data_IF_046023797386
#
_entry.id   IF_046023797386
#
_cell.length_a   1.000
_cell.length_b   1.000
_cell.length_c   1.000
_cell.angle_alpha   90.00
_cell.angle_beta   90.00
_cell.angle_gamma   90.00
#
_symmetry.space_group_name_H-M   'P 1'
#
loop_
_entity.id
_entity.type
_entity.pdbx_description
1 polymer ?
#
# COMPACT_ATOMS: atom_id res chain seq x y z
N UNK A 1 -9.43 -18.49 -1.21
CA UNK A 1 -8.74 -17.39 -0.38
C UNK A 1 -9.55 -16.45 1.03
N UNK A 2 -9.62 -16.17 1.78
CA UNK A 2 -10.41 -14.76 2.69
C UNK A 2 -9.05 -14.06 3.53
N UNK A 3 -9.36 -12.55 3.08
CA UNK A 3 -8.35 -11.72 4.08
C UNK A 3 -9.12 -10.78 4.60
N UNK A 4 -8.28 -9.83 5.32
CA UNK A 4 -8.37 -9.16 6.73
C UNK A 4 -7.73 -8.07 6.01
N UNK A 5 -7.87 -6.90 7.01
CA UNK A 5 -7.16 -5.62 6.52
C UNK A 5 -6.89 -5.16 7.67
N UNK A 6 -5.48 -4.36 7.70
CA UNK A 6 -5.69 -3.79 8.83
C UNK A 6 -4.68 -2.26 8.78
N UNK A 7 -5.32 -0.72 9.59
CA UNK A 7 -4.62 0.00 9.28
C UNK A 7 -3.34 0.13 9.96
N UNK A 8 -2.14 0.14 9.42
CA UNK A 8 -1.27 0.90 10.09
C UNK A 8 -0.76 1.88 9.95
N UNK A 9 0.43 2.40 11.21
CA UNK A 9 1.05 3.33 11.38
C UNK A 9 2.39 3.56 10.42
N UNK A 10 2.32 5.26 10.40
CA UNK A 10 4.21 5.65 9.92
C UNK A 10 4.59 5.43 10.68
N UNK A 11 5.98 5.20 9.93
CA UNK A 11 7.44 5.31 10.74
C UNK A 11 8.41 6.12 10.07
N UNK A 12 8.76 6.98 11.06
CA UNK A 12 9.78 8.01 10.51
C UNK A 12 11.19 7.48 10.48
N UNK A 13 11.24 6.34 9.11
CA UNK A 13 12.90 6.48 8.48
C UNK A 13 13.87 7.23 8.75
N UNK A 14 13.04 8.53 7.47
CA UNK A 14 14.09 9.15 7.06
C UNK A 14 14.93 9.84 7.98
N UNK A 15 14.58 9.89 9.04
CA UNK A 15 15.19 10.86 10.26
C UNK A 15 15.85 9.84 11.12
N UNK A 16 16.13 8.58 11.68
CA UNK A 16 16.34 7.88 11.86
C UNK A 16 17.69 7.68 11.91
N UNK A 17 18.57 7.19 12.57
CA UNK A 17 20.02 6.64 12.70
C UNK A 17 20.06 5.65 12.22
N UNK A 18 21.09 5.34 11.50
CA UNK A 18 21.49 4.34 10.27
C UNK A 18 21.06 3.06 11.39
N UNK A 19 21.61 2.72 12.57
CA UNK A 19 21.17 1.55 12.90
C UNK A 19 20.05 1.79 13.35
N UNK A 20 19.48 2.61 13.77
CA UNK A 20 18.19 2.40 13.57
C UNK A 20 16.84 2.36 12.25
N UNK A 21 17.40 2.78 11.47
CA UNK A 21 17.04 2.12 10.06
C UNK A 21 17.21 0.97 9.82
N UNK A 22 18.44 0.09 10.10
CA UNK A 22 18.71 -1.51 10.23
C UNK A 22 17.57 -2.04 11.17
N UNK A 23 17.40 -1.80 11.98
CA UNK A 23 17.01 -2.28 12.85
C UNK A 23 15.38 -2.61 12.57
N UNK A 24 14.88 -1.38 12.30
CA UNK A 24 13.70 -1.54 11.60
C UNK A 24 13.31 -2.37 10.16
N UNK A 25 14.35 -1.83 9.06
CA UNK A 25 14.14 -2.81 8.31
C UNK A 25 14.51 -4.37 8.66
N UNK A 26 15.33 -4.93 9.73
CA UNK A 26 15.16 -6.52 10.07
C UNK A 26 13.62 -6.44 11.04
N UNK A 27 13.24 -5.36 11.59
CA UNK A 27 11.98 -6.26 11.97
C UNK A 27 10.55 -6.45 11.04
N UNK A 28 10.73 -5.37 10.35
CA UNK A 28 9.84 -5.79 8.99
C UNK A 28 9.92 -6.95 8.02
N UNK A 29 11.06 -7.42 7.87
CA UNK A 29 12.01 -8.90 7.38
C UNK A 29 11.64 -9.68 7.72
N UNK A 30 11.56 -9.84 9.26
CA UNK A 30 11.32 -10.64 10.38
C UNK A 30 10.11 -10.93 10.19
N UNK A 31 8.96 -9.78 9.87
CA UNK A 31 7.44 -9.98 10.50
C UNK A 31 7.11 -10.50 9.11
N UNK A 32 7.27 -9.87 7.62
CA UNK A 32 7.06 -10.52 6.67
C UNK A 32 7.19 -12.15 6.38
N UNK A 33 8.88 -12.46 7.03
CA UNK A 33 8.89 -13.54 7.00
C UNK A 33 8.17 -14.42 7.95
N UNK A 34 7.85 -14.03 8.86
CA UNK A 34 6.81 -15.00 9.59
C UNK A 34 5.84 -15.62 9.07
N UNK A 35 5.17 -15.15 8.11
CA UNK A 35 3.89 -15.94 7.64
C UNK A 35 3.73 -16.81 6.95
N UNK A 36 3.52 -17.94 6.56
CA UNK A 36 3.12 -18.90 5.76
C UNK A 36 3.15 -18.90 4.26
N UNK A 37 3.89 -19.62 3.46
CA UNK A 37 4.37 -19.67 2.35
C UNK A 37 3.03 -19.25 1.19
N UNK A 38 1.93 -20.17 1.71
CA UNK A 38 0.86 -19.65 1.06
C UNK A 38 0.05 -18.36 1.22
N UNK A 39 0.59 -17.59 2.29
CA UNK A 39 -0.21 -16.45 2.38
C UNK A 39 0.52 -14.65 1.50
N UNK A 40 -0.44 -14.43 1.28
CA UNK A 40 -0.17 -12.38 0.05
C UNK A 40 -0.06 -11.74 1.14
N UNK A 41 0.39 -10.97 1.50
CA UNK A 41 0.62 -9.87 2.37
C UNK A 41 0.45 -8.82 1.45
N UNK A 42 -0.56 -7.64 0.97
CA UNK A 42 -0.80 -6.51 0.37
C UNK A 42 -0.47 -5.63 1.07
N UNK A 43 0.88 -4.46 1.28
CA UNK A 43 0.87 -3.36 1.97
C UNK A 43 -0.09 -2.41 0.33
N UNK A 44 -0.54 -1.34 1.10
CA UNK A 44 -1.57 -0.61 0.07
C UNK A 44 -1.31 1.14 0.74
N UNK A 45 -1.20 1.75 0.42
CA UNK A 45 -1.00 3.45 0.53
C UNK A 45 -1.87 4.02 -0.62
N UNK A 46 -2.76 4.85 0.34
CA UNK A 46 -3.38 5.46 -0.74
C UNK A 46 -3.60 6.94 -0.13
N UNK A 47 -3.05 7.41 -1.09
CA UNK A 47 -3.42 9.11 -0.49
C UNK A 47 -4.26 9.41 -1.72
N UNK A 48 -5.29 10.22 -1.02
CA UNK A 48 -5.87 10.92 -1.64
C UNK A 48 -6.44 12.80 -1.20
N UNK A 49 -6.60 13.62 -2.40
CA UNK A 49 -6.64 14.91 -1.94
C UNK A 49 -8.10 15.03 -0.69
N UNK A 50 -7.58 15.86 0.22
CA UNK A 50 -8.77 15.87 0.95
C UNK A 50 -9.70 16.88 0.62
N UNK A 51 -11.45 16.74 0.68
CA UNK A 51 -12.57 17.70 0.54
C UNK A 51 -12.18 19.15 0.80
N UNK A 52 -11.88 19.96 0.03
CA UNK A 52 -11.73 21.41 0.83
C UNK A 52 -13.17 21.76 1.67
N UNK A 53 -13.85 21.62 0.87
CA UNK A 53 -15.61 21.78 2.29
C UNK A 53 -16.19 20.99 3.15
N UNK A 54 -15.27 19.40 3.15
CA UNK A 54 -15.30 19.08 4.14
C UNK A 54 -14.69 19.46 5.36
N UNK A 55 -13.26 20.11 4.95
CA UNK A 55 -12.29 20.42 5.85
C UNK A 55 -12.91 21.73 6.45
N UNK A 56 -13.75 22.53 5.46
CA UNK A 56 -13.81 23.48 5.79
C UNK A 56 -15.15 23.37 7.15
N UNK A 57 -16.13 22.79 7.36
CA UNK A 57 -17.13 22.44 7.90
C UNK A 57 -16.56 21.50 9.30
N UNK A 58 -15.26 21.02 9.15
CA UNK A 58 -15.24 19.99 10.29
C UNK A 58 -14.05 20.76 11.07
N UNK A 59 -13.36 21.73 10.51
CA UNK A 59 -11.68 22.29 11.03
C UNK A 59 -11.77 24.06 11.16
N UNK A 60 -12.70 24.80 10.57
CA UNK A 60 -12.79 25.92 10.48
C UNK A 60 -13.93 26.59 11.83
N UNK A 61 -13.36 27.50 12.32
CA UNK A 61 -14.24 28.20 13.99
C UNK A 61 -15.32 28.93 13.06
N UNK A 62 -16.66 28.15 13.32
CA UNK A 62 -17.91 28.75 13.26
C UNK A 62 -17.85 30.26 13.57
N UNK A 63 -18.45 31.10 13.06
CA UNK A 63 -18.99 32.66 13.66
C UNK A 63 -19.74 32.60 14.62
N UNK A 64 -19.31 33.50 15.93
CA UNK A 64 -20.44 33.71 16.98
C UNK A 64 -20.63 35.29 16.81
N UNK A 65 -21.60 35.18 18.25
CA UNK A 65 -22.55 36.79 18.35
C UNK A 65 -21.40 37.37 19.16
N UNK A 66 -20.22 37.27 18.87
CA UNK A 66 -19.34 38.20 19.89
C UNK A 66 -18.24 38.92 19.22
N UNK A 67 -17.01 39.88 19.91
CA UNK A 67 -16.27 40.73 19.38
C UNK A 67 -15.26 39.57 18.72
N UNK A 68 -15.08 38.64 18.68
CA UNK A 68 -13.91 37.35 18.47
C UNK A 68 -13.94 37.48 16.98
N UNK A 69 -14.90 37.82 16.54
CA UNK A 69 -14.58 37.21 14.78
C UNK A 69 -13.74 37.55 14.13
N UNK A 70 -13.69 38.69 14.35
CA UNK A 70 -12.47 39.14 13.71
C UNK A 70 -10.66 38.44 13.59
N UNK A 71 -10.78 37.36 15.12
CA UNK A 71 -9.64 36.34 15.07
C UNK A 71 -9.95 35.30 14.46
N UNK A 72 -11.28 34.95 14.57
CA UNK A 72 -11.65 33.59 13.68
C UNK A 72 -11.76 33.59 12.64
N UNK A 73 -11.78 34.99 11.81
CA UNK A 73 -11.66 34.84 10.69
C UNK A 73 -10.34 34.71 10.02
N UNK A 74 -9.40 35.37 10.68
CA UNK A 74 -7.98 35.40 10.35
C UNK A 74 -7.38 34.32 10.93
N UNK A 75 -7.75 33.50 11.73
CA UNK A 75 -7.45 32.16 11.83
C UNK A 75 -7.82 31.30 10.91
N UNK A 76 -8.85 31.31 10.49
CA UNK A 76 -9.89 30.45 9.60
C UNK A 76 -8.79 30.85 8.10
N UNK A 77 -8.83 31.52 7.50
CA UNK A 77 -7.73 32.12 6.35
C UNK A 77 -6.94 32.12 6.32
N UNK A 78 -5.61 31.67 8.31
CA UNK A 78 -4.65 30.99 7.92
C UNK A 78 -4.89 29.54 7.64
N UNK A 79 -5.09 28.87 7.99
CA UNK A 79 -5.54 27.02 7.77
C UNK A 79 -5.98 27.13 6.44
N UNK A 80 -6.84 27.87 5.93
CA UNK A 80 -7.44 27.58 4.53
C UNK A 80 -5.92 28.14 3.34
N UNK A 81 -5.08 29.04 3.39
CA UNK A 81 -3.92 29.13 2.79
C UNK A 81 -2.76 28.25 3.24
N UNK A 82 -2.85 27.47 4.32
CA UNK A 82 -1.96 26.34 4.62
C UNK A 82 -2.35 25.37 3.89
N UNK A 83 -3.89 24.95 3.75
CA UNK A 83 -4.30 23.96 2.72
C UNK A 83 -4.38 24.53 1.47
N UNK A 84 -4.28 25.76 1.17
CA UNK A 84 -4.42 25.47 -0.43
C UNK A 84 -2.66 25.13 -0.87
N UNK A 85 -2.20 25.68 0.09
CA UNK A 85 -0.38 25.35 0.05
C UNK A 85 -0.10 24.01 -0.79
N UNK A 86 -0.55 23.08 -1.25
CA UNK A 86 -0.33 22.24 -2.31
C UNK A 86 0.03 20.69 -1.54
N UNK A 87 0.66 20.92 -0.33
CA UNK A 87 1.33 19.62 0.25
C UNK A 87 0.68 19.20 1.12
N UNK A 88 -0.21 20.27 2.15
CA UNK A 88 -1.07 19.91 3.25
C UNK A 88 -2.26 19.28 3.03
N UNK A 89 -2.72 19.49 1.69
CA UNK A 89 -4.12 19.01 0.98
C UNK A 89 -4.28 17.22 0.98
N UNK A 90 -3.38 16.37 1.68
CA UNK A 90 -3.34 14.98 0.97
C UNK A 90 -3.71 13.85 2.81
N UNK A 91 -4.39 12.95 2.56
CA UNK A 91 -4.61 12.30 3.48
C UNK A 91 -4.40 10.94 3.02
N UNK A 92 -3.53 10.33 3.64
CA UNK A 92 -2.74 8.87 3.15
C UNK A 92 -3.63 7.67 4.21
N UNK A 93 -3.89 7.29 3.57
CA UNK A 93 -4.60 5.98 3.97
C UNK A 93 -3.27 4.64 3.73
N UNK A 94 -2.89 3.69 5.93
CA UNK A 94 -1.95 2.94 5.07
C UNK A 94 -2.61 1.47 5.48
N UNK A 95 -2.77 0.69 4.90
CA UNK A 95 -3.81 -0.61 4.67
C UNK A 95 -2.42 -1.85 4.42
N UNK A 96 -2.73 -2.63 5.65
CA UNK A 96 -1.92 -3.69 5.23
C UNK A 96 -3.04 -4.99 5.06
N UNK A 97 -3.19 -5.68 4.29
CA UNK A 97 -4.28 -6.64 3.79
C UNK A 97 -3.33 -8.10 3.72
N UNK A 98 -4.00 -9.27 4.19
CA UNK A 98 -3.44 -10.39 4.70
C UNK A 98 -4.45 -11.60 4.02
N UNK A 99 -3.95 -11.98 2.41
CA UNK A 99 -5.20 -13.10 2.32
C UNK A 99 -4.11 -14.47 2.56
N UNK A 100 -4.82 -15.58 2.88
CA UNK A 100 -4.87 -16.87 3.51
C UNK A 100 -5.75 -17.83 2.80
N UNK A 101 -5.42 -18.59 2.53
CA UNK A 101 -5.91 -20.04 1.75
C UNK A 101 -6.55 -20.78 3.22
N UNK A 102 -8.07 -21.04 2.93
CA UNK A 102 -8.79 -21.74 3.89
C UNK A 102 -9.71 -22.11 3.35
N UNK A 103 -10.06 -23.81 3.87
CA UNK A 103 -11.27 -24.63 3.52
C UNK A 103 -12.36 -23.75 3.53
N UNK A 104 -12.57 -22.96 4.70
CA UNK A 104 -14.27 -22.50 5.36
C UNK A 104 -13.92 -21.56 6.18
N UNK A 105 -15.23 -20.54 6.28
CA UNK A 105 -15.06 -19.37 7.33
C UNK A 105 -14.41 -19.81 8.76
N UNK A 106 -15.06 -20.46 9.27
CA UNK A 106 -14.25 -21.00 10.67
C UNK A 106 -12.94 -21.33 10.11
N UNK A 107 -12.46 -22.17 9.56
CA UNK A 107 -11.01 -22.21 9.54
C UNK A 107 -10.25 -20.99 9.38
N UNK A 108 -10.57 -20.37 8.42
CA UNK A 108 -10.23 -18.72 8.22
C UNK A 108 -10.28 -17.56 9.71
N UNK A 109 -11.55 -17.78 10.56
CA UNK A 109 -11.56 -17.25 11.70
C UNK A 109 -10.52 -17.53 12.61
N UNK A 110 -10.32 -18.72 12.68
CA UNK A 110 -9.28 -19.36 13.92
C UNK A 110 -8.18 -19.51 13.51
N UNK A 111 -7.15 -19.11 12.34
CA UNK A 111 -6.39 -18.97 11.60
C UNK A 111 -5.98 -16.97 11.55
N UNK A 112 -6.85 -16.25 11.57
CA UNK A 112 -6.78 -14.96 11.62
C UNK A 112 -6.89 -14.42 13.02
N UNK A 113 -7.52 -15.35 13.95
CA UNK A 113 -7.20 -14.92 15.61
C UNK A 113 -6.00 -15.11 16.16
N UNK A 114 -5.12 -15.68 15.19
CA UNK A 114 -3.70 -15.53 15.85
C UNK A 114 -2.94 -14.80 14.77
N UNK A 115 -3.29 -14.62 13.59
CA UNK A 115 -2.70 -13.32 12.65
C UNK A 115 -2.82 -12.19 13.34
N UNK A 116 -4.05 -11.79 14.20
CA UNK A 116 -4.45 -10.59 14.47
C UNK A 116 -3.50 -10.19 15.90
N UNK A 117 -3.30 -10.84 16.97
CA UNK A 117 -2.48 -10.75 17.89
C UNK A 117 -1.14 -10.32 17.20
N UNK A 118 -0.56 -11.55 16.24
CA UNK A 118 1.12 -11.01 15.93
C UNK A 118 1.12 -9.71 15.15
N UNK A 119 0.10 -9.44 14.18
CA UNK A 119 -0.12 -7.79 13.38
C UNK A 119 -0.14 -6.67 14.16
N UNK A 120 -0.96 -7.01 14.93
CA UNK A 120 -1.12 -5.92 16.06
C UNK A 120 -0.10 -5.57 16.63
N UNK A 121 0.46 -6.71 17.37
CA UNK A 121 1.72 -6.03 18.58
C UNK A 121 2.84 -5.54 17.59
N UNK A 122 3.23 -7.15 16.51
CA UNK A 122 4.38 -6.29 15.49
C UNK A 122 4.44 -5.03 15.07
N UNK A 123 2.91 -4.92 14.74
CA UNK A 123 3.29 -3.36 13.62
C UNK A 123 3.34 -2.59 14.95
N UNK A 124 2.42 -2.72 15.75
CA UNK A 124 2.66 -1.54 16.93
C UNK A 124 4.27 -1.39 17.73
N UNK A 125 4.96 -2.22 17.62
CA UNK A 125 5.91 -2.12 17.79
C UNK A 125 7.04 -1.83 17.40
N UNK A 126 7.37 -2.27 15.62
CA UNK A 126 8.20 -1.40 14.65
C UNK A 126 7.49 -0.03 14.38
N UNK A 127 6.09 0.46 14.47
CA UNK A 127 5.84 1.48 13.77
C UNK A 127 5.70 2.54 15.09
N UNK A 128 5.98 1.65 16.44
CA UNK A 128 5.39 2.82 17.70
C UNK A 128 4.26 3.62 17.82
N UNK A 129 3.11 3.01 16.85
CA UNK A 129 1.65 3.65 16.81
C UNK A 129 1.29 2.24 16.78
N UNK A 130 -0.22 2.70 17.03
CA UNK A 130 -1.56 1.71 17.41
C UNK A 130 -1.90 0.79 15.84
N UNK A 131 -1.82 -0.10 15.64
CA UNK A 131 -2.32 -0.92 14.57
C UNK A 131 -3.45 -1.58 14.86
N UNK A 132 -4.97 -0.99 14.01
CA UNK A 132 -6.18 -1.78 14.38
C UNK A 132 -6.29 -2.61 13.18
N UNK A 133 -7.21 -3.54 13.75
CA UNK A 133 -8.11 -4.34 12.22
C UNK A 133 -8.84 -3.09 11.97
N UNK A 134 -9.37 -3.37 10.47
CA UNK A 134 -10.47 -2.62 9.82
C UNK A 134 -11.81 -3.67 10.39
N UNK A 135 -12.71 -2.77 10.58
CA UNK A 135 -14.16 -3.43 10.57
C UNK A 135 -14.71 -3.97 9.07
N UNK A 136 -15.87 -4.32 8.94
CA UNK A 136 -16.46 -4.34 7.28
C UNK A 136 -16.46 -3.22 6.88
N UNK A 137 -17.36 -2.50 7.24
CA UNK A 137 -17.54 -1.47 7.22
C UNK A 137 -16.48 -0.42 6.36
N UNK A 138 -15.28 0.05 7.34
CA UNK A 138 -14.66 0.69 7.00
C UNK A 138 -13.30 0.18 5.89
N UNK A 139 -13.79 -1.19 6.03
CA UNK A 139 -13.09 -1.70 4.35
C UNK A 139 -13.94 -1.46 2.86
N UNK A 140 -15.48 -1.52 3.26
CA UNK A 140 -15.72 -1.08 2.52
C UNK A 140 -15.80 0.39 1.79
N UNK A 141 -15.79 1.03 2.99
CA UNK A 141 -15.70 2.49 2.85
C UNK A 141 -14.40 2.31 2.15
N UNK A 142 -12.96 2.18 2.47
CA UNK A 142 -11.47 2.31 1.60
C UNK A 142 -12.10 1.49 0.06
N UNK A 143 -12.69 0.92 -0.46
CA UNK A 143 -12.91 0.66 -1.82
C UNK A 143 -14.14 1.41 -1.86
N UNK A 144 -14.58 2.14 -1.73
CA UNK A 144 -15.86 2.78 -2.00
C UNK A 144 -15.17 4.11 -2.74
N UNK A 145 -14.11 4.54 -1.43
CA UNK A 145 -13.10 5.40 -1.89
C UNK A 145 -12.23 5.72 -2.79
N UNK A 146 -11.73 4.38 -3.13
CA UNK A 146 -10.99 3.80 -4.41
C UNK A 146 -11.62 3.88 -5.85
N UNK A 147 -12.99 2.98 -6.12
CA UNK A 147 -13.77 3.22 -6.75
C UNK A 147 -14.61 4.81 -7.29
N UNK A 148 -15.15 5.22 -6.02
CA UNK A 148 -15.60 6.36 -6.07
C UNK A 148 -14.95 7.79 -6.13
N UNK A 149 -13.41 8.13 -6.55
CA UNK A 149 -12.53 9.17 -5.58
C UNK A 149 -13.38 10.25 -6.45
N UNK A 150 -14.37 10.27 -7.22
CA UNK A 150 -14.55 12.13 -7.20
C UNK A 150 -16.42 12.48 -6.66
N UNK A 151 -16.54 11.08 -5.89
CA UNK A 151 -17.97 11.32 -4.93
C UNK A 151 -17.60 11.11 -3.50
N UNK A 152 -16.93 12.48 -2.53
CA UNK A 152 -16.59 12.80 -1.65
C UNK A 152 -18.18 11.88 -0.02
N UNK A 153 -19.07 11.38 -1.11
CA UNK A 153 -20.24 11.29 -0.31
C UNK A 153 -19.46 9.92 0.55
N UNK A 154 -19.76 9.66 2.32
CA UNK A 154 -19.62 8.62 2.50
C UNK A 154 -20.00 7.55 2.50
N UNK A 155 -19.51 6.04 2.09
CA UNK A 155 -20.55 5.23 2.25
C UNK A 155 -21.31 4.79 3.20
N UNK A 156 -20.95 5.42 4.59
CA UNK A 156 -21.69 4.92 5.43
C UNK A 156 -22.07 6.51 6.70
N UNK A 157 -22.82 6.68 6.90
CA UNK A 157 -23.13 7.77 7.37
C UNK A 157 -24.04 7.77 8.58
N UNK A 158 -23.75 8.15 10.02
CA UNK A 158 -24.60 8.07 10.91
C UNK A 158 -25.73 9.41 11.03
N UNK A 159 -26.69 9.66 10.81
CA UNK A 159 -27.61 11.40 10.67
C UNK A 159 -28.99 10.68 12.30
N UNK A 160 -28.81 12.19 12.60
CA UNK A 160 -30.04 12.10 13.45
C UNK A 160 -31.33 12.29 12.98
N UNK A 161 -32.21 11.61 12.90
CA UNK A 161 -33.62 12.31 11.76
C UNK A 161 -34.39 12.31 13.39
N UNK A 162 -35.15 13.00 13.38
CA UNK A 162 -36.60 13.19 14.52
C UNK A 162 -36.14 12.61 16.14
N UNK A 163 -34.72 12.68 16.15
CA UNK A 163 -33.97 12.13 17.41
C UNK A 163 -33.93 10.58 17.56
N UNK A 164 -34.21 9.94 16.38
CA UNK A 164 -33.25 8.73 16.12
C UNK A 164 -32.18 8.60 15.04
N UNK A 165 -30.73 7.95 15.72
CA UNK A 165 -29.97 7.83 15.07
C UNK A 165 -29.85 6.63 13.94
N UNK A 166 -30.47 7.41 12.13
CA UNK A 166 -30.48 6.60 11.09
C UNK A 166 -29.07 6.44 10.50
N UNK A 167 -28.89 5.20 10.02
CA UNK A 167 -27.62 4.57 9.69
C UNK A 167 -28.08 4.39 7.75
N UNK A 168 -26.93 5.62 7.07
CA UNK A 168 -27.63 5.44 5.51
C UNK A 168 -26.72 3.73 5.06
N UNK A 169 -26.07 3.08 5.73
CA UNK A 169 -25.74 2.01 5.23
C UNK A 169 -25.75 0.83 6.41
N UNK A 170 -26.77 -0.30 5.97
CA UNK A 170 -26.53 -1.77 6.95
C UNK A 170 -26.14 -3.05 6.41
N UNK A 171 -25.13 -3.38 6.68
CA UNK A 171 -24.86 -4.60 5.88
C UNK A 171 -25.67 -6.25 5.97
N UNK A 172 -26.44 -5.93 7.22
CA UNK A 172 -27.79 -6.69 7.72
C UNK A 172 -28.94 -6.46 6.38
N UNK A 173 -29.43 -5.50 6.47
CA UNK A 173 -30.07 -5.20 5.48
C UNK A 173 -29.88 -5.28 4.28
N UNK A 174 -28.33 -5.10 3.55
CA UNK A 174 -27.73 -5.73 2.58
C UNK A 174 -28.09 -7.10 2.21
N UNK A 175 -27.98 -8.11 3.19
CA UNK A 175 -28.04 -9.41 3.14
C UNK A 175 -29.45 -9.60 3.40
N UNK A 176 -30.29 -9.19 3.94
CA UNK A 176 -31.51 -9.43 3.85
C UNK A 176 -32.73 -8.74 2.33
N UNK A 177 -31.53 -7.76 2.19
CA UNK A 177 -32.31 -7.57 0.36
C UNK A 177 -31.63 -8.13 -0.70
N UNK A 178 -30.99 -9.46 0.02
CA UNK A 178 -29.92 -10.40 -1.27
C UNK A 178 -29.31 -9.25 -2.38
N UNK A 179 -28.94 -8.12 -1.32
CA UNK A 179 -27.72 -7.00 -2.42
C UNK A 179 -26.52 -7.57 -1.72
N UNK A 180 -25.48 -7.58 -3.15
CA UNK A 180 -24.17 -7.61 -3.13
C UNK A 180 -23.66 -6.52 -2.44
N UNK A 181 -22.63 -6.97 -1.37
CA UNK A 181 -21.63 -5.44 -1.07
C UNK A 181 -20.99 -5.17 -2.15
N UNK A 182 -20.82 -6.06 -3.25
CA UNK A 182 -19.85 -5.34 -4.56
C UNK A 182 -20.33 -3.97 -5.01
N UNK A 183 -21.94 -4.23 -5.33
CA UNK A 183 -22.68 -3.64 -5.78
C UNK A 183 -22.69 -2.01 -4.87
N UNK A 184 -22.13 -2.10 -4.03
CA UNK A 184 -22.55 -0.77 -3.39
C UNK A 184 -20.88 0.24 -3.09
N UNK A 185 -19.97 -0.53 -3.36
CA UNK A 185 -18.53 0.27 -3.75
C UNK A 185 -18.18 0.15 -5.20
N UNK A 186 -18.83 -0.63 -6.20
CA UNK A 186 -18.10 -0.27 -7.35
C UNK A 186 -18.98 0.02 -8.22
N UNK A 187 -19.09 1.46 -8.73
CA UNK A 187 -19.89 1.96 -9.81
C UNK A 187 -20.43 1.21 -10.98
N UNK A 188 -21.49 1.42 -11.56
CA UNK A 188 -22.06 0.23 -12.38
C UNK A 188 -21.39 0.13 -13.86
N UNK A 189 -20.79 1.06 -14.29
CA UNK A 189 -20.26 1.21 -15.41
C UNK A 189 -18.43 1.94 -14.91
N UNK A 190 -17.73 1.21 -15.07
CA UNK A 190 -16.29 1.36 -15.20
C UNK A 190 -15.65 1.56 -16.58
N UNK A 191 -15.85 2.38 -16.86
CA UNK A 191 -15.20 2.06 -18.91
C UNK A 191 -14.00 2.33 -19.02
N UNK A 192 -12.94 0.94 -19.01
CA UNK A 192 -11.82 0.48 -18.98
C UNK A 192 -11.74 1.12 -21.18
N UNK A 193 -10.90 1.91 -21.21
CA UNK A 193 -10.32 2.26 -22.09
C UNK A 193 -10.84 2.62 -23.59
N UNK A 194 -11.74 4.01 -23.44
CA UNK A 194 -12.01 5.09 -24.50
C UNK A 194 -10.16 5.45 -24.86
N UNK A 195 -10.29 5.63 -26.10
CA UNK A 195 -8.84 5.43 -26.16
C UNK A 195 -9.82 7.46 -26.91
N UNK A 196 -9.05 7.84 -26.32
CA UNK A 196 -9.03 9.47 -26.83
C UNK A 196 -7.87 10.03 -27.30
N UNK A 197 -8.03 10.15 -28.30
CA UNK A 197 -6.47 10.89 -29.01
C UNK A 197 -5.54 11.69 -28.76
N UNK A 198 -4.78 11.10 -27.70
CA UNK A 198 -3.17 11.34 -26.94
C UNK A 198 -3.31 11.56 -25.93
N UNK A 199 -4.26 10.70 -25.21
CA UNK A 199 -4.10 10.11 -23.42
C UNK A 199 -4.16 8.79 -23.99
N UNK A 200 -3.10 8.24 -24.07
CA UNK A 200 -3.05 6.47 -24.15
C UNK A 200 -3.39 6.07 -23.02
N UNK A 201 -3.97 4.64 -22.78
CA UNK A 201 -3.42 4.06 -21.49
C UNK A 201 -4.24 4.84 -19.80
N UNK A 202 -5.48 5.33 -20.30
CA UNK A 202 -6.16 6.01 -19.25
C UNK A 202 -7.35 5.09 -18.99
N UNK A 203 -7.75 4.65 -17.41
CA UNK A 203 -9.04 4.18 -17.60
C UNK A 203 -9.91 4.94 -16.26
N UNK A 204 -11.08 5.57 -17.28
CA UNK A 204 -12.36 5.93 -16.41
C UNK A 204 -13.30 5.63 -15.47
N UNK A 205 -12.98 6.49 -13.78
CA UNK A 205 -13.03 5.74 -12.96
C UNK A 205 -14.21 6.92 -12.59
N UNK A 206 -15.50 6.78 -12.79
CA UNK A 206 -16.57 8.55 -12.48
C UNK A 206 -16.04 9.12 -13.26
N UNK A 207 -15.92 10.31 -13.04
CA UNK A 207 -15.54 11.55 -13.87
C UNK A 207 -14.37 11.71 -13.97
N UNK A 208 -13.30 10.74 -12.81
CA UNK A 208 -11.63 10.93 -13.06
C UNK A 208 -10.94 10.21 -14.01
N UNK A 209 -9.99 10.47 -13.98
CA UNK A 209 -9.30 9.79 -15.19
C UNK A 209 -7.73 9.00 -14.69
N UNK A 210 -7.77 7.26 -14.54
CA UNK A 210 -6.68 6.88 -13.92
C UNK A 210 -5.63 6.04 -14.71
N UNK A 211 -4.24 6.24 -14.13
CA UNK A 211 -3.53 5.72 -15.34
C UNK A 211 -2.65 4.50 -14.77
N UNK A 212 -2.72 3.40 -14.71
CA UNK A 212 -2.59 2.50 -13.75
C UNK A 212 -0.73 2.14 -14.42
N UNK A 213 0.06 1.86 -13.10
CA UNK A 213 1.34 1.76 -13.26
C UNK A 213 2.43 0.84 -12.77
N UNK A 214 2.72 -0.21 -13.31
CA UNK A 214 3.51 -1.58 -12.79
C UNK A 214 4.96 -1.44 -12.64
N UNK A 215 6.16 -1.73 -11.98
CA UNK A 215 7.29 -2.04 -11.75
C UNK A 215 7.72 -2.94 -13.08
N UNK A 216 8.32 -2.63 -14.46
CA UNK A 216 8.85 -4.03 -15.23
C UNK A 216 9.72 -4.63 -14.83
N UNK A 217 10.79 -4.06 -14.01
CA UNK A 217 12.14 -4.08 -13.59
C UNK A 217 12.83 -3.48 -12.31
N UNK A 218 13.47 -4.47 -11.73
CA UNK A 218 13.66 -4.21 -9.83
C UNK A 218 15.37 -3.59 -10.41
N UNK A 219 15.86 -2.20 -10.38
CA UNK A 219 17.20 -2.12 -9.96
C UNK A 219 17.80 -3.07 -8.81
N UNK A 220 19.29 -3.51 -9.29
CA UNK A 220 19.80 -4.62 -8.10
C UNK A 220 19.27 -3.85 -6.62
N UNK A 221 19.44 -2.69 -6.37
CA UNK A 221 18.97 -1.87 -5.20
C UNK A 221 17.91 -1.04 -5.33
N UNK A 222 16.93 -0.89 -4.31
CA UNK A 222 16.11 0.24 -3.89
C UNK A 222 16.25 1.28 -2.66
N UNK A 223 16.18 2.39 -2.98
CA UNK A 223 16.28 3.34 -1.67
C UNK A 223 15.36 2.69 -0.77
N UNK A 224 15.20 3.39 0.35
CA UNK A 224 14.30 3.19 1.13
C UNK A 224 12.79 4.12 1.33
N UNK A 225 13.63 5.20 0.45
CA UNK A 225 12.82 7.00 0.54
C UNK A 225 11.80 6.31 -0.74
N UNK A 226 12.00 5.71 -2.10
CA UNK A 226 11.30 5.44 -3.17
C UNK A 226 10.01 5.29 -3.00
N UNK A 227 9.32 4.67 -2.21
CA UNK A 227 7.79 4.91 -2.01
C UNK A 227 7.13 5.72 -1.05
N UNK A 228 8.20 6.53 -0.86
CA UNK A 228 7.99 7.86 0.01
C UNK A 228 8.00 8.80 -1.32
N UNK A 229 8.61 9.12 -2.47
CA UNK A 229 9.12 9.80 -3.34
C UNK A 229 7.63 9.80 -4.14
N UNK A 230 7.39 8.13 -4.63
CA UNK A 230 6.10 8.34 -4.80
C UNK A 230 4.78 8.85 -4.16
N UNK A 231 4.99 8.60 -2.71
CA UNK A 231 3.63 9.07 -2.38
C UNK A 231 3.51 10.56 -1.69
N UNK A 232 4.82 11.51 -2.14
CA UNK A 232 5.03 12.66 -2.21
C UNK A 232 4.17 13.91 -3.30
N UNK A 233 3.89 13.03 -4.65
CA UNK A 233 3.23 13.34 -5.67
C UNK A 233 2.25 13.67 -5.16
N UNK A 234 1.74 15.05 -6.24
CA UNK A 234 0.36 16.08 -6.07
C UNK A 234 -0.51 14.86 -6.55
N UNK A 235 -2.04 14.60 -5.72
CA UNK A 235 -3.23 14.02 -6.37
C UNK A 235 -3.00 12.86 -5.50
N UNK A 236 -4.06 12.48 -6.38
CA UNK A 236 -4.40 10.91 -5.68
C UNK A 236 -3.92 9.90 -6.46
N UNK A 237 -3.41 8.69 -5.25
CA UNK A 237 -2.29 8.26 -5.72
C UNK A 237 -2.38 6.61 -4.88
N UNK A 238 -2.63 5.43 -5.99
CA UNK A 238 -2.85 4.04 -4.87
C UNK A 238 -1.80 3.93 -5.17
N UNK A 239 -0.57 3.07 -4.33
CA UNK A 239 -0.03 1.86 -4.10
C UNK A 239 -0.10 0.48 -3.79
N UNK A 240 0.28 -0.31 -3.96
CA UNK A 240 -0.12 -1.01 -3.54
C UNK A 240 1.62 -2.65 -4.34
N UNK A 241 1.76 -2.95 -3.14
CA UNK A 241 3.13 -4.23 -3.08
C UNK A 241 2.61 -4.92 -2.57
N UNK A 242 2.80 -5.88 -3.10
CA UNK A 242 2.33 -7.53 -2.80
C UNK A 242 3.41 -8.36 -2.08
N UNK A 243 3.37 -8.76 -1.21
CA UNK A 243 4.48 -10.09 -0.47
C UNK A 243 4.36 -11.32 -0.46
N UNK A 244 4.71 -12.29 -0.85
CA UNK A 244 5.00 -13.42 -0.13
C UNK A 244 6.24 -14.45 0.54
N UNK A 245 5.80 -15.06 1.37
CA UNK A 245 7.01 -15.63 1.91
C UNK A 245 7.53 -16.79 0.74
N UNK A 246 8.78 -17.25 0.81
CA UNK A 246 9.10 -18.25 0.30
C UNK A 246 9.79 -19.05 0.91
N UNK A 247 10.11 -20.76 0.83
CA UNK A 247 10.70 -21.40 1.76
C UNK A 247 12.12 -21.56 1.33
N UNK A 248 12.89 -21.96 2.45
CA UNK A 248 14.54 -21.74 1.85
C UNK A 248 15.07 -22.60 0.79
N UNK A 249 13.97 -23.34 0.33
CA UNK A 249 14.37 -24.84 -0.75
C UNK A 249 13.64 -24.13 -1.86
N UNK A 250 12.85 -23.12 -1.79
CA UNK A 250 12.37 -22.69 -3.12
C UNK A 250 13.46 -21.03 -3.70
N UNK A 251 13.25 -20.12 -2.51
CA UNK A 251 14.52 -18.84 -2.37
C UNK A 251 15.81 -19.90 -2.68
N UNK A 252 16.38 -20.52 -2.90
CA UNK A 252 17.79 -21.30 -3.11
C UNK A 252 17.73 -21.46 -4.44
N UNK A 253 16.69 -22.63 -4.96
CA UNK A 253 16.42 -22.51 -6.70
C UNK A 253 16.10 -22.02 -7.30
N UNK A 254 15.20 -20.58 -6.52
CA UNK A 254 14.82 -19.15 -7.49
C UNK A 254 16.36 -18.60 -7.73
N UNK A 255 17.34 -18.67 -6.83
CA UNK A 255 18.73 -17.84 -6.78
C UNK A 255 19.44 -18.72 -7.82
N UNK A 256 19.44 -20.10 -7.82
CA UNK A 256 20.13 -20.95 -9.16
C UNK A 256 19.67 -21.00 -10.17
N UNK A 257 18.32 -20.77 -10.40
CA UNK A 257 18.16 -19.80 -11.78
C UNK A 257 18.30 -18.73 -12.10
N UNK A 258 18.15 -17.31 -11.01
CA UNK A 258 18.76 -15.97 -11.48
C UNK A 258 20.66 -16.50 -11.52
N UNK A 259 21.10 -17.01 -10.87
CA UNK A 259 22.65 -16.73 -11.20
C UNK A 259 22.86 -17.80 -12.55
N UNK A 260 22.13 -18.93 -13.12
CA UNK A 260 22.24 -19.49 -14.20
C UNK A 260 21.97 -18.59 -15.69
N UNK A 261 20.69 -17.88 -15.52
CA UNK A 261 20.49 -16.89 -16.53
C UNK A 261 21.48 -15.64 -16.29
N UNK A 262 22.42 -14.96 -15.69
CA UNK A 262 23.25 -14.31 -15.37
C UNK A 262 24.41 -14.91 -15.81
N UNK A 263 24.35 -16.21 -15.76
CA UNK A 263 26.09 -16.53 -16.18
C UNK A 263 25.70 -16.98 -17.59
N UNK A 264 24.78 -17.40 -18.53
CA UNK A 264 24.30 -17.26 -19.88
C UNK A 264 24.01 -15.85 -20.78
N UNK A 265 23.57 -15.32 -19.77
CA UNK A 265 23.82 -13.58 -20.56
C UNK A 265 25.26 -12.67 -20.48
N UNK A 266 26.40 -13.71 -19.59
CA UNK A 266 27.49 -12.96 -19.57
C UNK A 266 28.46 -13.61 -20.63
N UNK A 267 28.52 -15.25 -20.92
CA UNK A 267 28.45 -16.40 -21.59
C UNK A 267 28.40 -15.87 -23.00
N UNK A 268 26.94 -15.01 -23.54
CA UNK A 268 26.35 -14.98 -24.62
C UNK A 268 26.79 -13.03 -25.11
N UNK A 269 27.67 -12.00 -24.02
CA UNK A 269 28.23 -11.01 -24.31
C UNK A 269 29.71 -11.56 -24.51
N UNK A 270 30.57 -11.99 -23.66
CA UNK A 270 31.46 -12.44 -23.87
C UNK A 270 31.74 -13.07 -25.37
N UNK A 271 31.20 -13.76 -26.08
CA UNK A 271 30.74 -14.89 -27.30
C UNK A 271 30.96 -13.51 -28.35
N UNK A 272 30.00 -12.57 -28.19
CA UNK A 272 29.78 -10.94 -28.93
C UNK A 272 31.15 -10.10 -29.33
N UNK A 273 31.43 -10.30 -28.19
CA UNK A 273 33.02 -9.81 -28.13
C UNK A 273 34.34 -10.26 -28.73
N UNK A 274 34.89 -9.89 -29.44
CA UNK A 274 35.80 -11.14 -30.40
C UNK A 274 37.03 -10.89 -29.04
N UNK A 275 36.84 -10.86 -28.32
CA UNK A 275 38.57 -10.06 -27.51
C UNK A 275 38.01 -10.78 -25.95
N UNK A 276 39.43 -11.07 -25.62
CA UNK A 276 39.49 -11.57 -24.13
C UNK A 276 39.72 -10.57 -22.67
N UNK A 277 38.57 -9.56 -22.80
CA UNK A 277 38.76 -8.55 -22.19
C UNK A 277 37.56 -9.20 -20.35
N UNK A 278 37.98 -8.65 -19.47
CA UNK A 278 37.73 -9.18 -18.50
C UNK A 278 36.09 -8.71 -18.33
N UNK A 279 35.24 -9.46 -17.89
CA UNK A 279 33.86 -9.50 -17.89
C UNK A 279 33.10 -8.19 -16.80
N UNK A 280 33.93 -7.92 -16.03
CA UNK A 280 33.62 -6.45 -15.21
C UNK A 280 34.05 -5.34 -16.33
N UNK A 281 34.64 -5.51 -17.54
CA UNK A 281 34.34 -4.09 -18.42
C UNK A 281 33.18 -4.14 -19.54
N UNK A 282 33.22 -5.76 -19.97
CA UNK A 282 32.42 -6.18 -21.06
C UNK A 282 31.04 -5.76 -20.69
N UNK A 283 30.24 -6.04 -19.27
CA UNK A 283 28.86 -6.30 -19.01
C UNK A 283 28.95 -6.21 -17.43
N UNK A 284 29.07 -5.18 -16.67
CA UNK A 284 29.15 -4.49 -15.25
C UNK A 284 28.03 -5.06 -14.54
N UNK A 285 27.24 -4.18 -15.26
CA UNK A 285 25.48 -4.76 -15.22
C UNK A 285 25.68 -6.26 -14.66
N UNK A 286 26.43 -6.98 -15.05
CA UNK A 286 26.34 -8.54 -14.98
C UNK A 286 27.15 -8.59 -14.01
N UNK A 287 28.17 -8.46 -13.80
CA UNK A 287 28.98 -8.37 -12.69
C UNK A 287 28.71 -8.42 -11.20
N UNK A 288 27.63 -7.46 -11.23
CA UNK A 288 27.45 -6.88 -10.12
C UNK A 288 26.32 -7.65 -10.00
N UNK A 289 25.38 -7.99 -10.39
CA UNK A 289 24.32 -8.81 -10.72
C UNK A 289 24.69 -10.04 -9.61
N UNK A 290 26.10 -10.91 -10.19
CA UNK A 290 27.10 -12.00 -10.12
C UNK A 290 26.77 -12.30 -8.60
N UNK A 291 27.81 -10.61 -8.08
CA UNK A 291 28.02 -10.79 -6.76
C UNK A 291 27.14 -10.17 -6.07
N UNK A 292 26.21 -10.11 -6.48
CA UNK A 292 25.05 -9.55 -5.57
C UNK A 292 24.05 -11.02 -5.14
N UNK A 293 23.83 -11.98 -6.19
CA UNK A 293 23.60 -13.31 -6.41
C UNK A 293 24.45 -14.36 -5.26
N UNK A 294 25.66 -14.71 -5.44
CA UNK A 294 26.37 -14.53 -4.41
C UNK A 294 26.33 -14.55 -3.29
N UNK A 295 26.66 -13.46 -2.53
CA UNK A 295 26.29 -12.92 -1.61
C UNK A 295 24.72 -13.32 -0.70
N UNK A 296 23.78 -13.13 -1.69
CA UNK A 296 22.21 -13.22 -1.25
C UNK A 296 22.82 -14.81 -0.94
N UNK A 297 22.87 -15.59 -1.86
CA UNK A 297 23.27 -16.98 -1.47
C UNK A 297 23.57 -17.40 -0.49
N UNK A 298 24.84 -17.14 -0.31
CA UNK A 298 25.84 -17.02 1.51
C UNK A 298 24.76 -17.14 2.76
N UNK A 299 24.19 -15.37 2.30
CA UNK A 299 23.26 -14.95 3.38
C UNK A 299 22.16 -16.26 4.21
N UNK A 300 21.06 -16.30 2.21
CA UNK A 300 20.19 -17.84 2.60
C UNK A 300 21.16 -19.10 3.47
N UNK A 301 22.26 -19.66 3.06
CA UNK A 301 22.45 -20.67 3.99
C UNK A 301 23.52 -20.10 5.00
N UNK A 302 23.34 -19.38 5.86
CA UNK A 302 24.13 -18.66 6.89
C UNK A 302 22.93 -18.75 8.06
N UNK A 303 21.53 -17.95 7.45
CA UNK A 303 20.53 -17.53 7.84
C UNK A 303 19.64 -18.32 7.86
N UNK A 304 18.90 -18.67 8.54
CA UNK A 304 17.20 -19.57 9.16
C UNK A 304 16.27 -18.75 8.65
N UNK A 305 16.34 -17.66 8.39
CA UNK A 305 15.19 -16.49 7.44
C UNK A 305 14.55 -16.75 6.16
N UNK A 306 13.51 -16.69 6.48
CA UNK A 306 12.65 -16.92 5.23
C UNK A 306 12.93 -15.84 4.15
N UNK A 307 12.57 -15.91 2.68
CA UNK A 307 13.02 -15.25 2.12
C UNK A 307 11.33 -14.62 1.61
N UNK A 308 11.04 -13.11 1.26
CA UNK A 308 9.84 -13.26 0.59
C UNK A 308 10.22 -12.14 -0.97
N UNK A 309 9.39 -12.46 -1.78
CA UNK A 309 9.42 -11.37 -2.65
C UNK A 309 8.06 -10.69 -3.28
N UNK A 310 8.20 -9.72 -3.62
CA UNK A 310 7.22 -8.99 -4.56
C UNK A 310 7.39 -8.69 -5.94
#
# INVERSE_FOLDING_TARGET
FFSKSYHIGSVNFLTATDNDQWTIGQAYANFLGSFEKDAVIEITLFNRTIDIEQFKRNVLLEMQDDDMNVYRDEYNNMLLDKMSSGKNNLKTDRIMTISIPAENIKEAIKKFSRIDMSVTDEMSRITKTSCSVLTAIERLELLNNVYNMDDDTPLYQKRMIDGHMVESFSLKECEAQGRSTKSCIVPGQLSFGQYEKGIGNVIKVGNMLARPYYISGYPSWLRASTLTDFSALSGNILISAYFTSESQGGAADMLKRQTRNIRSGIIDRQQKSSTTTDVSIIAPDLSEAKQEADELQESIAQDDNRIFYG
#
